data_IF_733020008896
#
_entry.id   IF_733020008896
#
_cell.length_a   1.000
_cell.length_b   1.000
_cell.length_c   1.000
_cell.angle_alpha   90.00
_cell.angle_beta   90.00
_cell.angle_gamma   90.00
#
_symmetry.space_group_name_H-M   'P 1'
#
loop_
_entity.id
_entity.type
_entity.pdbx_description
1 polymer ?
#
# COMPACT_ATOMS: atom_id res chain seq x y z
N UNK A 1 13.70 -0.25 -4.15
CA UNK A 1 14.95 -0.81 -3.79
C UNK A 1 15.45 -0.17 -2.82
N UNK A 2 15.22 1.00 -1.92
CA UNK A 2 15.64 0.97 -0.67
C UNK A 2 15.14 0.09 0.23
N UNK A 3 13.82 -0.28 0.63
CA UNK A 3 13.08 -1.22 1.09
C UNK A 3 13.97 -2.49 1.41
N UNK A 4 14.66 -2.96 0.30
CA UNK A 4 15.11 -4.06 0.43
C UNK A 4 16.42 -4.23 1.08
N UNK A 5 17.34 -2.50 0.96
CA UNK A 5 18.47 -2.37 1.95
C UNK A 5 18.35 -2.17 3.33
N UNK A 6 17.19 -2.32 4.16
CA UNK A 6 16.95 -1.99 4.88
C UNK A 6 17.07 -2.97 6.13
N UNK A 7 17.71 -2.75 7.17
CA UNK A 7 18.45 -3.72 8.14
C UNK A 7 17.53 -4.97 8.23
N UNK A 8 16.39 -4.88 8.46
CA UNK A 8 15.43 -6.20 8.88
C UNK A 8 15.02 -6.45 7.29
N UNK A 9 15.09 -6.09 6.08
CA UNK A 9 15.67 -6.52 4.76
C UNK A 9 16.71 -7.47 4.89
N UNK A 10 17.53 -7.14 4.97
CA UNK A 10 19.29 -7.57 5.19
C UNK A 10 19.34 -8.43 6.34
N UNK A 11 18.55 -9.04 7.42
CA UNK A 11 19.06 -9.51 8.20
C UNK A 11 17.71 -11.15 8.32
N UNK A 12 17.08 -10.74 7.19
CA UNK A 12 15.88 -11.66 6.80
C UNK A 12 16.43 -13.23 6.18
N UNK A 13 16.49 -14.94 6.93
CA UNK A 13 16.89 -15.28 6.62
C UNK A 13 16.51 -16.58 5.63
N UNK A 14 15.09 -16.05 5.14
CA UNK A 14 14.28 -17.02 4.27
C UNK A 14 12.95 -16.03 3.50
N UNK A 15 12.68 -16.41 2.78
CA UNK A 15 11.57 -15.51 1.52
C UNK A 15 10.57 -14.92 2.89
N UNK A 16 10.08 -15.29 3.95
CA UNK A 16 8.58 -15.33 4.81
C UNK A 16 9.04 -14.03 5.63
N UNK A 17 10.13 -14.31 6.20
CA UNK A 17 11.23 -13.44 6.85
C UNK A 17 11.22 -11.76 5.99
N UNK A 18 11.28 -11.75 4.92
CA UNK A 18 11.66 -10.92 3.87
C UNK A 18 10.94 -10.56 3.48
N UNK A 19 9.57 -10.91 3.43
CA UNK A 19 8.10 -10.74 2.70
C UNK A 19 7.40 -9.95 3.83
N UNK A 20 7.59 -10.22 5.03
CA UNK A 20 6.73 -9.97 6.32
C UNK A 20 7.99 -8.17 6.55
N UNK A 21 9.03 -8.29 6.61
CA UNK A 21 9.54 -6.85 6.37
C UNK A 21 9.27 -6.04 5.09
N UNK A 22 9.06 -6.57 4.18
CA UNK A 22 8.61 -5.60 2.98
C UNK A 22 7.38 -5.08 3.25
N UNK A 23 6.50 -5.92 4.08
CA UNK A 23 5.15 -5.59 3.74
C UNK A 23 4.77 -4.60 4.85
N UNK A 24 5.78 -4.53 6.44
CA UNK A 24 5.89 -3.95 7.36
C UNK A 24 6.38 -2.49 6.73
N UNK A 25 7.28 -2.59 5.69
CA UNK A 25 7.69 -1.12 5.43
C UNK A 25 6.36 -0.25 4.70
N UNK A 26 5.54 -1.53 3.72
CA UNK A 26 4.79 -0.96 2.71
C UNK A 26 3.48 -0.32 3.58
N UNK A 27 3.25 -1.35 4.81
CA UNK A 27 1.90 -0.52 5.38
C UNK A 27 2.49 0.81 6.45
N UNK A 28 3.61 0.86 6.46
CA UNK A 28 4.34 2.33 7.34
C UNK A 28 4.41 3.13 6.04
N UNK A 29 4.73 2.66 4.82
CA UNK A 29 4.43 3.93 3.78
C UNK A 29 2.93 4.43 3.61
N UNK A 30 1.99 3.33 3.41
CA UNK A 30 0.42 3.50 3.49
C UNK A 30 -0.12 4.38 4.38
N UNK A 31 0.72 3.79 6.20
CA UNK A 31 0.29 4.71 6.67
C UNK A 31 0.17 6.20 7.08
N UNK A 32 1.41 6.54 6.68
CA UNK A 32 1.52 7.96 6.10
C UNK A 32 1.22 8.35 5.43
N UNK A 33 0.63 7.82 3.97
CA UNK A 33 0.01 8.19 3.26
C UNK A 33 -1.66 8.88 3.77
N UNK A 34 -2.29 8.19 4.43
CA UNK A 34 -3.30 7.86 4.69
C UNK A 34 -3.28 8.67 5.78
N UNK A 35 -2.28 9.39 6.92
CA UNK A 35 -2.36 10.17 7.54
C UNK A 35 -2.38 11.55 7.20
N UNK A 36 -1.69 11.84 5.80
CA UNK A 36 -1.69 12.85 4.84
C UNK A 36 -3.05 13.29 4.15
N UNK A 37 -3.79 12.20 3.63
CA UNK A 37 -4.81 12.07 3.15
C UNK A 37 -6.30 12.68 3.95
N UNK A 38 -5.98 12.26 5.10
CA UNK A 38 -6.78 12.69 5.89
C UNK A 38 -6.80 13.96 6.44
N UNK A 39 -5.82 14.60 6.90
CA UNK A 39 -5.16 15.93 7.06
C UNK A 39 -5.49 16.78 6.13
N UNK A 40 -5.72 16.35 4.74
CA UNK A 40 -6.16 17.10 3.65
C UNK A 40 -7.62 17.49 3.33
N UNK A 41 -7.94 16.12 3.27
CA UNK A 41 -9.89 15.87 3.60
C UNK A 41 -10.19 17.20 4.45
N UNK A 42 -9.72 17.29 5.58
CA UNK A 42 -10.35 18.19 6.78
C UNK A 42 -10.34 19.73 6.44
N UNK A 43 -9.08 20.12 5.19
CA UNK A 43 -8.98 21.61 4.94
C UNK A 43 -10.37 21.82 4.18
N UNK A 44 -10.87 23.12 4.35
CA UNK A 44 -11.95 23.38 2.87
C UNK A 44 -11.07 23.45 1.51
N UNK A 45 -11.77 22.86 1.00
CA UNK A 45 -11.53 22.46 -0.23
C UNK A 45 -12.38 22.50 -1.34
N UNK A 46 -12.53 22.17 -2.76
CA UNK A 46 -13.91 21.89 -3.68
C UNK A 46 -14.25 20.34 -3.40
N UNK A 47 -15.77 20.33 -3.74
CA UNK A 47 -16.17 19.14 -3.09
C UNK A 47 -15.90 18.00 -4.26
N UNK A 48 -15.18 18.46 -4.85
CA UNK A 48 -15.00 17.14 -6.01
C UNK A 48 -13.66 16.76 -5.72
N UNK A 49 -12.32 17.51 -4.90
CA UNK A 49 -10.97 17.15 -4.27
C UNK A 49 -11.73 16.38 -3.00
N UNK A 50 -12.67 17.10 -2.35
CA UNK A 50 -12.92 16.06 -0.67
C UNK A 50 -13.50 14.80 -1.24
N UNK A 51 -14.42 14.44 -2.12
CA UNK A 51 -14.57 12.88 -2.70
C UNK A 51 -13.42 12.28 -3.30
N UNK A 52 -12.59 12.86 -3.88
CA UNK A 52 -11.38 12.26 -4.53
C UNK A 52 -10.86 11.99 -3.30
N UNK A 53 -10.68 12.70 -2.11
CA UNK A 53 -9.69 12.18 -0.72
C UNK A 53 -10.09 11.48 0.16
N UNK A 54 -11.30 11.22 0.25
CA UNK A 54 -12.51 9.82 0.60
C UNK A 54 -11.92 8.96 -0.39
N UNK A 55 -11.92 8.89 -1.67
CA UNK A 55 -11.88 7.50 -2.47
C UNK A 55 -10.28 7.02 -1.78
N UNK A 56 -9.92 7.69 -2.01
CA UNK A 56 -7.95 7.46 -1.67
C UNK A 56 -7.73 7.05 -0.16
N UNK A 57 -8.55 7.71 0.39
CA UNK A 57 -8.33 7.30 2.12
C UNK A 57 -8.81 6.00 2.47
N UNK A 58 -9.80 5.55 1.47
CA UNK A 58 -10.27 3.94 1.57
C UNK A 58 -9.07 3.26 1.06
N UNK A 59 -8.81 3.78 -0.19
CA UNK A 59 -8.20 2.66 -0.27
C UNK A 59 -6.41 2.77 0.34
N UNK A 60 -6.17 3.67 1.09
CA UNK A 60 -5.36 3.41 2.01
C UNK A 60 -5.06 2.67 3.15
N UNK A 61 -6.32 2.69 3.68
CA UNK A 61 -6.89 2.39 4.91
C UNK A 61 -6.74 0.99 4.31
N UNK A 62 -7.83 0.01 3.45
CA UNK A 62 -7.26 -1.16 2.92
C UNK A 62 -6.14 -1.36 2.65
N UNK A 63 -5.25 -0.65 1.95
CA UNK A 63 -3.67 -1.25 1.87
C UNK A 63 -2.84 -1.25 3.65
N UNK A 64 -3.12 -0.33 4.44
CA UNK A 64 -2.62 -0.38 5.80
C UNK A 64 -2.79 -1.92 6.56
N UNK A 65 -4.50 -2.19 6.25
CA UNK A 65 -4.33 -3.32 6.82
C UNK A 65 -4.41 -4.57 6.34
N UNK A 66 -4.08 -4.87 4.79
CA UNK A 66 -3.60 -5.71 3.87
C UNK A 66 -2.90 -5.93 4.31
N UNK A 67 -1.59 -5.25 4.79
CA UNK A 67 -0.12 -5.13 4.91
C UNK A 67 0.55 -5.70 5.59
N UNK A 68 -0.28 -5.26 6.96
CA UNK A 68 -0.56 -5.85 8.45
C UNK A 68 -0.85 -7.17 8.38
N UNK A 69 -1.97 -7.41 7.75
CA UNK A 69 -2.63 -8.99 7.77
C UNK A 69 -1.65 -10.14 7.42
N UNK A 70 -0.89 -10.11 6.30
CA UNK A 70 -0.26 -10.31 5.20
C UNK A 70 1.20 -10.31 6.10
N UNK A 71 1.99 -9.43 6.50
CA UNK A 71 3.24 -9.17 7.09
C UNK A 71 3.17 -10.24 8.39
N UNK A 72 2.08 -10.64 8.52
CA UNK A 72 1.49 -11.24 9.91
C UNK A 72 1.45 -13.16 9.67
N UNK A 73 0.89 -13.10 8.76
CA UNK A 73 -0.02 -14.44 8.31
C UNK A 73 0.73 -15.11 7.22
N UNK A 74 1.61 -14.32 6.44
CA UNK A 74 2.28 -15.33 5.47
C UNK A 74 3.29 -15.97 5.61
N UNK A 75 3.75 -16.88 6.73
CA UNK A 75 4.41 -17.96 7.33
C UNK A 75 3.10 -18.73 7.25
N UNK A 76 1.68 -18.54 7.83
CA UNK A 76 0.64 -19.19 7.94
C UNK A 76 0.24 -20.04 6.53
N UNK A 77 -0.54 -19.45 5.48
CA UNK A 77 -0.86 -19.00 4.73
C UNK A 77 -0.43 -17.88 3.42
N UNK A 78 0.49 -18.34 2.82
CA UNK A 78 1.02 -17.61 1.68
C UNK A 78 0.13 -17.47 0.54
N UNK A 79 -0.48 -18.78 0.05
CA UNK A 79 -1.90 -18.12 -0.92
C UNK A 79 -2.97 -17.08 -0.47
N UNK A 80 -3.45 -17.10 0.15
CA UNK A 80 -4.36 -16.06 1.15
C UNK A 80 -3.49 -14.52 1.34
N UNK A 81 -2.57 -14.63 1.73
CA UNK A 81 -1.39 -13.38 1.50
C UNK A 81 -1.18 -13.03 0.39
N UNK A 82 -0.68 -14.33 -0.49
CA UNK A 82 -0.84 -13.59 -2.23
C UNK A 82 -1.91 -12.57 -2.55
N UNK A 83 -3.35 -12.95 -2.34
CA UNK A 83 -4.38 -12.80 -2.88
C UNK A 83 -4.80 -11.42 -2.90
N UNK A 84 -4.55 -11.34 -0.73
CA UNK A 84 -4.92 -9.82 -0.46
C UNK A 84 -4.12 -9.29 -0.83
N UNK A 85 -2.52 -9.11 -0.92
CA UNK A 85 -1.93 -8.09 -1.61
C UNK A 85 -1.85 -7.54 -2.96
N UNK A 86 -2.14 -9.01 -3.43
CA UNK A 86 -2.41 -8.76 -5.36
C UNK A 86 -3.80 -7.69 -5.41
N UNK A 87 -4.55 -8.13 -4.54
CA UNK A 87 -5.92 -6.29 -4.58
C UNK A 87 -5.34 -5.06 -4.64
N UNK A 88 -4.32 -4.66 -4.00
CA UNK A 88 -4.43 -3.58 -4.01
C UNK A 88 -3.78 -2.88 -4.76
N UNK A 89 -3.19 -3.67 -6.00
CA UNK A 89 -2.88 -2.42 -7.19
C UNK A 89 -4.03 -2.05 -7.87
N UNK A 90 -5.24 -2.91 -7.99
CA UNK A 90 -5.90 -2.26 -8.50
C UNK A 90 -6.92 -1.11 -7.74
N UNK A 91 -7.09 -1.93 -6.74
CA UNK A 91 -7.54 -0.63 -5.96
C UNK A 91 -6.62 0.86 -5.77
N UNK A 92 -5.33 0.63 -5.95
CA UNK A 92 -5.01 2.14 -6.13
C UNK A 92 -4.97 2.82 -7.09
N UNK A 93 -5.56 2.41 -8.80
CA UNK A 93 -6.54 3.12 -9.46
C UNK A 93 -7.65 3.64 -9.33
N UNK A 94 -8.65 3.24 -8.20
CA UNK A 94 -9.28 3.58 -7.91
C UNK A 94 -9.00 4.98 -7.52
N UNK A 95 -8.36 4.95 -6.30
CA UNK A 95 -8.07 6.09 -5.91
C UNK A 95 -7.21 7.60 -7.11
N UNK A 96 -5.97 6.78 -7.82
CA UNK A 96 -5.99 7.69 -8.92
C UNK A 96 -6.75 8.09 -10.46
N UNK A 97 -7.81 7.46 -10.30
CA UNK A 97 -9.21 7.76 -11.27
C UNK A 97 -9.91 8.96 -10.82
N UNK A 98 -10.16 8.87 -9.43
CA UNK A 98 -11.18 9.44 -8.90
C UNK A 98 -9.58 11.21 -8.67
N UNK A 99 -8.74 11.15 -8.22
CA UNK A 99 -8.06 12.42 -8.47
C UNK A 99 -7.89 12.67 -9.64
N UNK A 100 -7.65 11.98 -10.77
CA UNK A 100 -7.98 12.56 -12.29
C UNK A 100 -9.00 12.91 -12.90
N UNK A 101 -10.24 12.45 -12.12
CA UNK A 101 -11.58 13.20 -12.32
C UNK A 101 -11.67 14.60 -11.74
N UNK A 102 -11.46 14.35 -10.77
CA UNK A 102 -11.63 16.04 -9.66
C UNK A 102 -10.29 17.05 -10.37
N UNK A 103 -9.55 16.37 -11.09
CA UNK A 103 -8.01 17.36 -11.44
C UNK A 103 -7.38 17.87 -10.26
N UNK A 104 -7.07 16.86 -8.97
CA UNK A 104 -6.77 17.57 -7.39
C UNK A 104 -4.98 16.85 -8.01
N UNK A 105 -4.69 18.14 -7.78
CA UNK A 105 -3.03 18.38 -7.62
C UNK A 105 -2.37 18.01 -6.50
N UNK A 106 -1.52 16.38 -6.16
CA UNK A 106 -1.00 16.39 -5.15
C UNK A 106 -0.19 14.90 -5.40
N UNK A 107 0.72 15.82 -5.62
CA UNK A 107 1.90 14.50 -6.82
C UNK A 107 2.80 13.44 -5.18
N UNK A 108 2.43 13.92 -3.90
CA UNK A 108 3.04 12.88 -2.82
C UNK A 108 1.83 11.59 -2.53
N UNK A 109 0.58 12.08 -3.34
CA UNK A 109 -0.52 11.01 -3.26
C UNK A 109 -0.82 10.19 -4.52
N UNK A 110 0.18 10.47 -5.54
CA UNK A 110 0.27 9.97 -6.79
C UNK A 110 1.07 9.08 -6.52
N UNK A 111 2.75 9.42 -5.75
CA UNK A 111 3.98 8.85 -5.83
C UNK A 111 3.03 7.57 -4.57
N UNK A 112 2.40 8.30 -3.91
CA UNK A 112 2.25 6.92 -2.92
C UNK A 112 1.19 5.67 -3.75
N UNK A 113 0.42 6.33 -4.79
CA UNK A 113 -0.20 5.37 -5.35
C UNK A 113 0.67 4.05 -6.29
N UNK A 114 1.83 5.02 -6.99
CA UNK A 114 2.85 3.92 -7.36
C UNK A 114 3.24 2.75 -6.82
N UNK A 115 3.74 3.57 -5.56
CA UNK A 115 4.15 3.45 -4.18
C UNK A 115 3.82 1.72 -3.87
N UNK A 116 2.24 1.87 -4.00
CA UNK A 116 1.22 0.64 -3.50
C UNK A 116 1.30 -0.12 -4.61
N UNK A 117 0.92 0.23 -6.13
CA UNK A 117 1.49 -0.90 -6.72
C UNK A 117 2.74 -1.85 -6.63
N UNK A 118 3.58 -1.05 -6.61
CA UNK A 118 5.07 -1.77 -6.56
C UNK A 118 4.89 -2.67 -5.12
N UNK A 119 4.44 -2.00 -4.26
CA UNK A 119 4.93 -2.66 -3.05
C UNK A 119 3.32 -4.47 -3.42
N UNK A 120 2.30 -4.15 -3.70
CA UNK A 120 1.32 -5.08 -4.26
C UNK A 120 2.03 -6.36 -4.92
N UNK A 121 2.89 -5.69 -6.23
CA UNK A 121 3.13 -6.35 -7.34
C UNK A 121 4.10 -7.05 -6.56
N UNK A 122 5.33 -6.96 -5.44
CA UNK A 122 6.37 -7.27 -5.02
C UNK A 122 5.68 -8.07 -4.09
N UNK A 123 4.96 -8.01 -3.08
CA UNK A 123 4.26 -9.23 -2.21
C UNK A 123 3.34 -9.93 -3.12
N UNK A 124 3.08 -10.19 -4.22
CA UNK A 124 2.49 -10.88 -4.91
C UNK A 124 3.62 -12.10 -5.49
N UNK A 125 4.82 -11.18 -6.01
CA UNK A 125 5.87 -11.87 -6.26
C UNK A 125 6.84 -13.09 -5.51
N UNK A 126 6.77 -12.39 -4.76
CA UNK A 126 7.36 -12.80 -2.91
C UNK A 126 6.58 -14.04 -2.62
N UNK A 127 5.14 -13.72 -2.34
CA UNK A 127 3.86 -14.57 -1.85
C UNK A 127 3.83 -16.08 -2.79
N UNK A 128 4.26 -15.66 -4.43
CA UNK A 128 4.18 -16.95 -5.02
C UNK A 128 5.50 -17.82 -5.49
N UNK A 129 6.43 -17.32 -4.48
CA UNK A 129 7.34 -18.45 -4.28
C UNK A 129 7.53 -19.13 -2.83
N UNK A 130 6.52 -19.14 -2.42
CA UNK A 130 6.14 -19.77 -1.58
C UNK A 130 5.41 -21.25 -1.15
N UNK A 131 5.58 -22.41 -0.61
CA UNK A 131 4.74 -23.53 -0.44
C UNK A 131 4.53 -23.48 0.32
#
# INVERSE_FOLDING_TARGET
MKTLSSPAALSAKDLTQLTSAVMKTAQSNAQATLNLISDLAKKPCPPANLKALQECEKVFRMAVNSFDIVSREVSEDAQTANYDVHLLAPAANDCINAMKAANLQAPQIETANLDLQLFSNMGFEMTSKMD
#
